data_IF_434456219867
#
_entry.id   IF_434456219867
#
_cell.length_a   1.000
_cell.length_b   1.000
_cell.length_c   1.000
_cell.angle_alpha   90.00
_cell.angle_beta   90.00
_cell.angle_gamma   90.00
#
_symmetry.space_group_name_H-M   'P 1'
#
loop_
_entity.id
_entity.type
_entity.pdbx_description
1 polymer ?
#
# COMPACT_ATOMS: atom_id res chain seq x y z
N UNK A 1 39.03 41.63 63.15
CA UNK A 1 38.02 40.34 63.22
C UNK A 1 36.93 40.36 61.58
N UNK A 2 37.45 39.72 60.95
CA UNK A 2 37.11 40.00 59.42
C UNK A 2 36.17 38.78 59.31
N UNK A 3 35.13 38.36 59.23
CA UNK A 3 34.44 37.37 59.19
C UNK A 3 34.30 37.05 57.34
N UNK A 4 35.38 36.16 56.91
CA UNK A 4 34.96 35.67 55.44
C UNK A 4 33.48 35.36 55.20
N UNK A 5 32.60 35.05 54.29
CA UNK A 5 31.32 34.54 53.80
C UNK A 5 31.52 34.13 53.14
N UNK A 6 31.93 32.78 52.60
CA UNK A 6 32.28 31.85 51.40
C UNK A 6 31.08 31.20 50.90
N UNK A 7 30.71 32.26 49.71
CA UNK A 7 28.92 31.68 49.12
C UNK A 7 29.47 30.65 48.47
N UNK A 8 28.41 29.65 48.84
CA UNK A 8 28.90 28.08 47.80
C UNK A 8 28.06 28.63 46.70
N UNK A 9 28.33 28.48 44.97
CA UNK A 9 27.79 28.17 44.28
C UNK A 9 27.37 26.68 43.73
N UNK A 10 26.08 26.26 44.37
CA UNK A 10 25.85 25.29 43.74
C UNK A 10 25.36 25.54 42.17
N UNK A 11 26.49 24.95 41.33
CA UNK A 11 25.82 24.87 40.08
C UNK A 11 24.97 23.45 39.70
N UNK A 12 23.65 23.90 39.11
CA UNK A 12 22.74 22.42 39.12
C UNK A 12 23.05 22.14 37.85
N UNK A 13 23.80 21.21 37.01
CA UNK A 13 24.11 20.56 36.05
C UNK A 13 22.64 19.92 36.01
N UNK A 14 22.14 20.24 35.72
CA UNK A 14 20.94 19.58 35.06
C UNK A 14 20.92 18.80 33.67
N UNK A 15 21.43 17.35 34.28
CA UNK A 15 21.52 16.80 32.79
C UNK A 15 20.33 16.04 31.73
N UNK A 16 20.02 16.97 30.86
CA UNK A 16 19.46 16.54 29.78
C UNK A 16 19.56 15.36 29.27
N UNK A 17 18.81 14.36 29.83
CA UNK A 17 18.84 13.22 29.06
C UNK A 17 18.26 13.24 27.91
N UNK A 18 18.88 13.65 26.95
CA UNK A 18 19.12 13.01 25.32
C UNK A 18 18.19 12.20 25.66
N UNK A 19 17.29 11.54 25.46
CA UNK A 19 17.09 9.84 25.13
C UNK A 19 17.36 10.04 23.75
N UNK A 20 18.34 9.81 23.27
CA UNK A 20 18.79 8.90 22.01
C UNK A 20 17.82 7.90 21.77
N UNK A 21 16.85 8.05 20.78
CA UNK A 21 16.03 7.30 20.52
C UNK A 21 16.84 6.22 19.67
N UNK A 22 17.40 4.97 19.86
CA UNK A 22 18.43 4.18 19.24
C UNK A 22 17.86 3.76 18.14
N UNK A 23 18.22 3.43 16.92
CA UNK A 23 17.55 2.93 16.07
C UNK A 23 17.19 2.06 16.05
N UNK A 24 15.68 1.55 16.06
CA UNK A 24 14.88 0.67 16.01
C UNK A 24 14.16 -0.12 14.57
N UNK A 25 14.42 -1.53 14.54
CA UNK A 25 13.52 -1.95 13.47
C UNK A 25 12.09 -1.82 13.42
N UNK A 26 11.22 -1.11 13.16
CA UNK A 26 9.59 -1.01 12.74
C UNK A 26 9.03 -1.81 11.97
N UNK A 27 8.64 -3.45 11.88
CA UNK A 27 7.96 -4.10 11.51
C UNK A 27 6.66 -3.68 10.57
N UNK A 28 5.92 -3.50 9.41
CA UNK A 28 5.33 -2.94 8.67
C UNK A 28 4.38 -4.01 8.04
N UNK A 29 3.11 -4.77 8.16
CA UNK A 29 2.47 -5.03 7.15
C UNK A 29 1.67 -4.38 6.66
N UNK A 30 1.68 -4.01 4.73
CA UNK A 30 1.20 -3.23 4.42
C UNK A 30 0.42 -4.09 3.11
N UNK A 31 -0.86 -3.30 2.40
CA UNK A 31 -1.03 -3.78 1.39
C UNK A 31 -0.04 -3.08 0.40
N UNK A 32 0.02 -4.45 -1.22
CA UNK A 32 1.16 -3.88 -2.18
C UNK A 32 1.15 -3.16 -3.02
N UNK A 33 -0.40 -2.32 -2.91
CA UNK A 33 -0.46 -1.01 -3.88
C UNK A 33 0.02 0.29 -3.46
N UNK A 34 1.03 0.13 -2.57
CA UNK A 34 1.58 1.56 -2.16
C UNK A 34 3.07 0.85 -1.70
N UNK A 35 3.34 0.51 -1.97
CA UNK A 35 4.69 -0.21 -2.39
C UNK A 35 5.53 0.41 -2.81
N UNK A 36 5.94 1.40 -4.06
CA UNK A 36 6.48 2.08 -4.79
C UNK A 36 6.65 3.42 -3.48
N UNK A 37 5.10 3.88 -2.93
CA UNK A 37 5.62 4.70 -2.10
C UNK A 37 6.02 4.87 -0.63
N UNK A 38 6.10 3.30 -0.38
CA UNK A 38 6.33 2.93 1.06
C UNK A 38 7.56 2.73 0.77
N UNK A 39 8.71 2.25 -0.17
CA UNK A 39 9.98 1.97 -0.42
C UNK A 39 10.50 3.83 -0.36
N UNK A 40 10.08 4.43 -0.60
CA UNK A 40 10.60 6.00 -0.84
C UNK A 40 10.33 6.19 0.64
N UNK A 41 9.45 6.13 1.33
CA UNK A 41 8.68 6.66 2.76
C UNK A 41 9.94 5.89 3.69
N UNK A 42 10.21 4.53 3.22
CA UNK A 42 11.24 3.46 4.36
C UNK A 42 12.60 4.89 4.17
N UNK A 43 13.07 4.73 2.82
CA UNK A 43 14.53 5.82 2.93
C UNK A 43 14.37 7.33 4.04
N UNK A 44 13.25 8.02 3.77
CA UNK A 44 13.08 9.17 4.43
C UNK A 44 13.06 9.08 6.11
N UNK A 45 12.39 8.18 6.24
CA UNK A 45 12.17 7.30 7.70
C UNK A 45 14.10 7.51 8.67
N UNK A 46 14.19 6.78 7.34
CA UNK A 46 16.08 5.79 7.72
C UNK A 46 16.74 7.66 7.59
N UNK A 47 16.56 8.36 7.27
CA UNK A 47 17.31 9.79 7.05
C UNK A 47 16.82 10.24 8.07
N UNK A 48 15.66 10.67 8.43
CA UNK A 48 14.83 11.67 9.22
C UNK A 48 14.90 11.33 10.73
N UNK A 49 14.40 9.87 11.26
CA UNK A 49 14.44 8.87 12.20
C UNK A 49 15.51 8.07 12.83
N UNK A 50 16.07 7.64 11.70
CA UNK A 50 17.32 6.40 12.19
C UNK A 50 16.85 5.40 12.03
N UNK A 51 15.25 5.17 11.83
CA UNK A 51 14.63 3.93 11.61
C UNK A 51 14.60 2.94 10.82
N UNK A 52 14.25 1.37 11.02
CA UNK A 52 14.30 0.74 9.82
C UNK A 52 13.10 0.30 9.70
N UNK A 53 12.45 0.40 8.29
CA UNK A 53 11.11 -0.07 8.30
C UNK A 53 11.81 -1.78 7.77
N UNK A 54 10.86 -2.85 8.52
CA UNK A 54 10.94 -4.20 7.40
C UNK A 54 9.62 -4.29 7.36
N UNK A 55 9.68 -4.25 5.89
CA UNK A 55 8.07 -3.98 5.03
C UNK A 55 7.70 -5.54 4.91
N UNK A 56 6.12 -6.06 5.30
CA UNK A 56 6.12 -7.66 4.68
C UNK A 56 4.70 -6.82 3.67
N UNK A 57 4.22 -7.32 2.50
CA UNK A 57 3.53 -6.46 1.24
C UNK A 57 2.50 -8.33 1.55
N UNK A 58 1.02 -7.69 1.53
CA UNK A 58 0.88 -9.07 1.36
C UNK A 58 -1.06 -7.92 0.88
N UNK A 59 -1.73 -8.91 0.29
CA UNK A 59 -3.04 -8.82 -0.29
C UNK A 59 -4.03 -8.15 0.83
N UNK A 60 -5.01 -7.31 0.67
CA UNK A 60 -6.30 -7.43 1.91
C UNK A 60 -6.66 -8.88 2.71
N UNK A 61 -7.01 -9.61 2.10
CA UNK A 61 -7.39 -10.54 2.43
C UNK A 61 -6.55 -11.27 3.32
N UNK A 62 -5.25 -11.79 2.73
CA UNK A 62 -4.30 -11.75 3.54
C UNK A 62 -4.08 -11.38 4.88
N UNK A 63 -3.51 -9.75 4.75
CA UNK A 63 -3.52 -9.27 5.97
C UNK A 63 -4.78 -9.57 7.16
N UNK A 64 -5.92 -9.37 6.29
CA UNK A 64 -7.04 -9.71 7.57
C UNK A 64 -6.68 -11.02 7.94
N UNK A 65 -6.24 -12.48 7.39
CA UNK A 65 -5.94 -13.69 8.30
C UNK A 65 -4.87 -13.24 8.85
N UNK A 66 -3.84 -12.54 8.73
CA UNK A 66 -2.74 -12.56 9.55
C UNK A 66 -3.68 -11.46 10.63
N UNK A 67 -3.91 -10.90 10.98
CA UNK A 67 -4.41 -9.92 11.94
C UNK A 67 -5.42 -11.04 12.64
N UNK A 68 -6.07 -11.70 12.51
CA UNK A 68 -6.78 -12.72 12.73
C UNK A 68 -6.13 -13.94 13.86
N UNK A 69 -5.00 -14.18 13.26
CA UNK A 69 -3.56 -15.21 13.50
C UNK A 69 -3.54 -14.20 14.81
N UNK A 70 -3.03 -13.32 15.21
CA UNK A 70 -2.29 -12.65 15.82
C UNK A 70 -0.44 -12.48 15.64
N UNK A 71 -0.30 -12.21 14.50
CA UNK A 71 0.89 -12.15 13.56
C UNK A 71 1.42 -10.47 14.37
N UNK A 72 2.21 -10.97 14.99
CA UNK A 72 3.19 -9.21 15.76
C UNK A 72 4.00 -8.49 14.59
N UNK A 73 3.10 -7.19 14.51
CA UNK A 73 3.77 -6.05 13.95
C UNK A 73 3.70 -4.66 14.88
N UNK A 74 4.59 -3.62 14.40
CA UNK A 74 4.64 -2.23 14.80
C UNK A 74 3.15 -1.81 13.89
N UNK A 75 3.10 -1.71 13.09
CA UNK A 75 2.06 -0.95 11.70
C UNK A 75 1.39 -2.00 11.14
N UNK A 76 0.15 -1.59 10.80
CA UNK A 76 -0.83 -1.62 9.87
C UNK A 76 -1.10 -0.90 8.26
N UNK A 77 -1.13 -1.57 7.04
CA UNK A 77 -1.07 -0.27 6.38
C UNK A 77 -2.22 -1.14 5.56
N UNK A 78 -3.18 -1.06 5.61
CA UNK A 78 -4.61 -1.86 4.76
C UNK A 78 -5.82 -0.95 4.49
N UNK A 79 -7.06 -1.58 3.93
CA UNK A 79 -8.81 -0.63 3.96
C UNK A 79 -8.88 0.15 5.07
N UNK A 80 -9.22 1.31 5.09
CA UNK A 80 -9.83 2.05 6.08
C UNK A 80 -10.84 1.04 6.74
N UNK A 81 -11.64 0.45 6.05
CA UNK A 81 -12.90 -0.85 6.75
C UNK A 81 -11.90 -1.52 7.60
N UNK A 82 -11.15 -2.08 7.15
CA UNK A 82 -10.08 -3.18 7.78
C UNK A 82 -9.67 -2.67 9.41
N UNK A 83 -8.70 -1.50 9.20
CA UNK A 83 -8.92 -0.95 10.15
C UNK A 83 -9.73 -0.54 10.98
N UNK A 84 -11.02 0.08 10.81
CA UNK A 84 -12.21 0.15 11.73
C UNK A 84 -12.81 -1.27 12.47
N UNK A 85 -12.72 -2.34 11.57
CA UNK A 85 -12.62 -3.50 12.54
C UNK A 85 -11.80 -3.98 13.32
N UNK A 86 -10.27 -3.69 13.11
CA UNK A 86 -9.43 -4.45 13.47
C UNK A 86 -9.51 -3.26 14.99
N UNK A 87 -9.79 -1.95 14.65
CA UNK A 87 -9.81 -0.95 16.10
C UNK A 87 -11.26 -1.69 16.97
N UNK A 88 -12.04 -2.01 16.40
CA UNK A 88 -13.74 -2.76 16.94
C UNK A 88 -12.55 -4.31 17.79
N UNK A 89 -12.20 -5.03 17.14
CA UNK A 89 -11.52 -6.11 17.77
C UNK A 89 -10.23 -5.49 18.62
N UNK A 90 -9.91 -4.45 19.18
CA UNK A 90 -8.47 -4.30 19.59
C UNK A 90 -7.38 -4.45 19.40
N UNK A 91 -7.20 -4.92 17.84
CA UNK A 91 -6.09 -4.95 17.29
C UNK A 91 -4.97 -4.17 17.12
N UNK A 92 -5.46 -2.65 17.14
CA UNK A 92 -4.91 -1.64 16.34
C UNK A 92 -5.37 -0.48 17.47
N UNK A 93 -4.77 0.36 17.50
CA UNK A 93 -5.10 1.84 18.68
C UNK A 93 -6.17 2.43 17.81
N UNK A 94 -6.79 2.85 17.84
CA UNK A 94 -7.87 3.33 17.37
C UNK A 94 -7.56 4.66 16.93
N UNK A 95 -7.04 5.76 18.42
CA UNK A 95 -6.47 6.88 17.68
C UNK A 95 -5.09 7.22 16.96
N UNK A 96 -4.36 6.20 16.86
CA UNK A 96 -3.46 5.84 15.81
C UNK A 96 -3.07 6.18 14.21
N UNK A 97 -4.95 5.92 13.88
CA UNK A 97 -4.74 6.06 12.06
C UNK A 97 -4.58 7.22 11.28
N UNK A 98 -3.77 7.00 10.27
CA UNK A 98 -3.05 8.16 9.64
C UNK A 98 -3.44 8.05 7.98
N UNK A 99 -3.98 8.86 7.05
CA UNK A 99 -4.17 8.62 5.68
C UNK A 99 -3.04 8.38 5.25
N UNK A 100 -2.87 6.95 4.45
CA UNK A 100 -1.71 7.14 3.35
C UNK A 100 -1.78 7.52 2.39
N UNK A 101 -3.21 7.32 1.15
CA UNK A 101 -3.33 7.84 0.16
C UNK A 101 -4.74 6.35 -0.22
N UNK A 102 -4.69 6.62 -2.12
CA UNK A 102 -5.15 5.86 -2.60
C UNK A 102 -4.69 5.87 -3.83
N UNK A 103 -5.29 4.37 -4.20
CA UNK A 103 -4.76 4.08 -5.78
C UNK A 103 -5.51 3.64 -6.73
N UNK A 104 -5.70 4.06 -7.65
CA UNK A 104 -6.49 3.50 -8.91
C UNK A 104 -6.25 2.18 -9.83
N UNK A 105 -7.14 1.69 -10.18
CA UNK A 105 -7.50 0.55 -11.18
C UNK A 105 -6.83 0.80 -12.66
N UNK A 106 -5.95 -0.23 -13.19
CA UNK A 106 -4.98 0.42 -14.37
C UNK A 106 -5.22 -1.43 -15.46
N UNK A 107 -5.30 -1.17 -16.34
CA UNK A 107 -5.53 -1.90 -17.65
C UNK A 107 -4.18 -2.52 -18.47
N UNK A 108 -3.88 -3.46 -18.46
CA UNK A 108 -1.88 -3.86 -18.81
C UNK A 108 -2.29 -5.13 -19.94
N UNK A 109 -1.52 -4.89 -20.88
CA UNK A 109 -0.89 -6.29 -21.86
C UNK A 109 0.29 -6.77 -22.10
N UNK A 110 0.82 -7.25 -22.29
CA UNK A 110 2.31 -7.72 -22.92
C UNK A 110 2.65 -6.59 -23.44
N UNK A 111 4.52 -6.78 -23.45
CA UNK A 111 5.00 -5.66 -24.43
C UNK A 111 4.60 -5.82 -25.73
N UNK A 112 4.31 -5.25 -27.01
CA UNK A 112 4.64 -5.45 -27.89
C UNK A 112 3.62 -6.27 -28.61
N UNK A 113 1.97 -6.41 -27.74
CA UNK A 113 1.02 -6.46 -27.87
C UNK A 113 -0.08 -4.89 -28.25
N UNK A 114 -0.74 -5.79 -29.18
CA UNK A 114 -1.80 -4.50 -29.58
C UNK A 114 -2.59 -3.91 -28.06
N UNK A 115 -2.34 -2.95 -28.02
CA UNK A 115 -3.09 -2.15 -27.11
C UNK A 115 -4.81 -1.81 -27.47
N UNK A 116 -5.66 -2.58 -26.74
CA UNK A 116 -6.76 -2.60 -26.80
C UNK A 116 -7.47 -0.80 -26.58
N UNK A 117 -8.35 -0.55 -26.79
CA UNK A 117 -9.56 0.51 -27.03
C UNK A 117 -10.01 0.56 -26.06
N UNK A 118 -9.74 1.42 -24.50
CA UNK A 118 -10.26 1.40 -23.16
C UNK A 118 -10.86 2.69 -22.54
N UNK A 119 -10.77 3.54 -23.57
CA UNK A 119 -11.37 5.25 -22.87
C UNK A 119 -12.89 5.35 -22.45
N UNK A 120 -13.65 4.57 -22.88
CA UNK A 120 -14.74 4.09 -22.40
C UNK A 120 -15.30 2.67 -21.86
N UNK A 121 -16.50 2.91 -21.11
CA UNK A 121 -16.92 1.45 -20.28
C UNK A 121 -17.78 0.46 -21.62
N UNK A 122 -17.79 1.31 -23.02
CA UNK A 122 -18.27 0.08 -23.83
C UNK A 122 -16.92 0.00 -24.54
N UNK A 123 -15.92 0.27 -24.74
CA UNK A 123 -14.86 0.02 -25.48
C UNK A 123 -14.08 -0.92 -24.62
N UNK A 124 -14.07 -0.52 -23.14
CA UNK A 124 -13.56 -1.73 -21.81
C UNK A 124 -14.42 -2.70 -22.51
N UNK A 125 -15.90 -3.11 -23.02
CA UNK A 125 -16.22 -4.36 -22.76
C UNK A 125 -16.15 -4.83 -24.03
N UNK A 126 -15.83 -4.61 -25.08
CA UNK A 126 -15.36 -5.04 -26.39
C UNK A 126 -14.59 -5.59 -25.96
N UNK A 127 -13.52 -5.20 -25.91
CA UNK A 127 -11.42 -4.96 -24.96
C UNK A 127 -11.40 -6.47 -24.38
N UNK A 128 -12.83 -6.63 -23.63
CA UNK A 128 -13.00 -7.80 -22.59
C UNK A 128 -13.33 -9.12 -23.34
N UNK A 129 -14.66 -8.68 -24.09
CA UNK A 129 -15.16 -9.86 -25.39
C UNK A 129 -13.95 -10.32 -26.22
N UNK A 130 -13.14 -9.57 -26.38
CA UNK A 130 -12.07 -9.75 -27.96
C UNK A 130 -10.96 -10.69 -27.30
N UNK A 131 -10.76 -10.25 -26.12
CA UNK A 131 -9.48 -10.63 -25.25
C UNK A 131 -9.32 -12.45 -25.63
N UNK A 132 -8.37 -13.03 -25.30
CA UNK A 132 -7.86 -14.62 -25.29
C UNK A 132 -7.93 -14.68 -24.24
N UNK A 133 -7.14 -14.08 -23.15
CA UNK A 133 -7.43 -14.25 -21.36
C UNK A 133 -7.72 -13.04 -20.83
N UNK A 134 -8.36 -13.07 -19.40
CA UNK A 134 -8.53 -11.57 -18.60
C UNK A 134 -8.07 -12.05 -17.18
N UNK A 135 -6.89 -11.20 -16.71
CA UNK A 135 -6.34 -11.73 -15.71
C UNK A 135 -6.27 -10.36 -14.73
N UNK A 136 -6.97 -11.00 -13.67
CA UNK A 136 -6.88 -9.89 -11.97
C UNK A 136 -6.74 -11.05 -11.23
N UNK A 137 -6.64 -10.07 -9.78
CA UNK A 137 -6.16 -11.12 -8.54
C UNK A 137 -7.48 -10.90 -7.66
N UNK A 138 -7.41 -12.25 -6.72
CA UNK A 138 -8.74 -12.18 -5.92
C UNK A 138 -9.00 -10.56 -4.86
N UNK A 139 -7.75 -9.78 -4.93
CA UNK A 139 -7.62 -8.55 -3.60
C UNK A 139 -8.83 -7.37 -4.03
N UNK A 140 -8.91 -6.60 -3.33
CA UNK A 140 -9.72 -5.30 -3.30
C UNK A 140 -10.20 -4.99 -4.73
N UNK A 141 -8.81 -4.53 -5.26
CA UNK A 141 -9.38 -4.61 -6.94
C UNK A 141 -10.12 -5.40 -7.80
N UNK A 142 -9.07 -6.80 -7.83
CA UNK A 142 -10.24 -7.90 -8.19
C UNK A 142 -12.07 -7.88 -7.68
N UNK A 143 -12.12 -7.98 -6.58
CA UNK A 143 -13.21 -8.49 -5.82
C UNK A 143 -14.07 -7.15 -6.56
N UNK A 144 -13.76 -5.62 -6.65
CA UNK A 144 -14.73 -4.45 -7.45
C UNK A 144 -14.49 -4.54 -9.33
N UNK A 145 -13.45 -5.30 -9.60
CA UNK A 145 -13.69 -5.92 -11.09
C UNK A 145 -14.96 -7.11 -11.41
N UNK A 146 -14.58 -7.83 -10.20
CA UNK A 146 -15.76 -9.03 -10.30
C UNK A 146 -17.61 -7.93 -10.65
N UNK A 147 -17.01 -7.66 -9.51
CA UNK A 147 -18.84 -6.54 -9.43
C UNK A 147 -19.05 -5.83 -10.80
N UNK A 148 -18.00 -4.71 -10.90
CA UNK A 148 -18.20 -4.15 -12.35
C UNK A 148 -18.44 -4.97 -13.98
N UNK A 149 -17.60 -5.83 -13.97
CA UNK A 149 -18.05 -6.90 -15.29
C UNK A 149 -19.48 -7.42 -15.42
N UNK A 150 -20.22 -7.96 -13.80
CA UNK A 150 -21.23 -8.36 -13.57
C UNK A 150 -22.42 -7.11 -13.88
N UNK A 151 -21.94 -6.24 -13.33
CA UNK A 151 -23.13 -4.55 -13.74
C UNK A 151 -22.86 -4.54 -15.64
N UNK A 152 -21.68 -4.80 -15.78
CA UNK A 152 -21.51 -4.38 -17.47
C UNK A 152 -22.37 -5.66 -18.56
N UNK A 153 -22.41 -6.48 -17.62
CA UNK A 153 -22.88 -7.78 -18.38
C UNK A 153 -22.49 -8.60 -19.03
N UNK A 154 -20.59 -8.53 -18.94
CA UNK A 154 -20.05 -9.56 -19.65
C UNK A 154 -18.91 -10.93 -18.56
N UNK A 155 -19.12 -10.63 -17.14
CA UNK A 155 -19.32 -11.16 -16.88
C UNK A 155 -19.01 -12.98 -16.71
N UNK A 156 -20.01 -13.26 -17.25
CA UNK A 156 -20.36 -14.76 -17.54
C UNK A 156 -19.27 -15.06 -18.55
N UNK A 157 -19.85 -14.25 -19.70
CA UNK A 157 -18.95 -14.53 -21.43
C UNK A 157 -17.67 -14.73 -20.85
N UNK A 158 -16.72 -13.59 -20.10
CA UNK A 158 -15.58 -13.51 -20.04
C UNK A 158 -14.91 -14.84 -18.86
N UNK A 159 -15.76 -15.23 -18.21
CA UNK A 159 -15.54 -16.14 -17.21
C UNK A 159 -14.82 -17.67 -17.42
N UNK A 160 -15.30 -18.29 -18.89
CA UNK A 160 -14.00 -19.59 -19.09
C UNK A 160 -13.07 -18.79 -19.46
N UNK A 161 -12.44 -17.82 -19.62
CA UNK A 161 -11.09 -17.32 -20.19
C UNK A 161 -10.45 -16.11 -18.79
N UNK A 162 -10.82 -16.36 -17.33
CA UNK A 162 -10.76 -15.46 -16.32
C UNK A 162 -9.58 -16.26 -15.91
N UNK A 163 -8.19 -15.90 -15.44
CA UNK A 163 -7.77 -16.44 -14.26
C UNK A 163 -7.40 -15.36 -13.41
N UNK A 164 -7.55 -15.97 -12.04
CA UNK A 164 -7.80 -15.57 -10.99
C UNK A 164 -6.64 -15.68 -10.47
N UNK A 165 -5.84 -14.65 -9.65
CA UNK A 165 -4.54 -14.72 -8.79
C UNK A 165 -4.30 -14.12 -6.98
N UNK A 166 -3.72 -15.11 -6.39
CA UNK A 166 -4.12 -14.26 -5.43
C UNK A 166 -3.16 -12.84 -4.88
N UNK A 167 -2.44 -12.50 -5.61
CA UNK A 167 -1.77 -11.34 -5.95
C UNK A 167 -1.78 -10.59 -7.09
N UNK A 168 -1.33 -9.17 -6.78
CA UNK A 168 -0.42 -8.76 -8.09
C UNK A 168 0.71 -8.63 -9.16
N UNK A 169 1.48 -9.40 -7.91
CA UNK A 169 2.78 -9.80 -8.87
C UNK A 169 2.71 -11.10 -9.92
N UNK A 170 1.70 -11.93 -9.48
CA UNK A 170 1.07 -13.29 -10.11
C UNK A 170 0.49 -12.81 -11.14
N UNK A 171 -0.57 -11.89 -11.19
CA UNK A 171 -0.90 -11.39 -12.15
C UNK A 171 -0.14 -10.54 -13.68
N UNK A 172 1.03 -9.72 -13.30
CA UNK A 172 2.08 -8.97 -13.82
C UNK A 172 2.67 -10.14 -14.99
N UNK A 173 2.75 -11.46 -13.83
CA UNK A 173 3.81 -12.12 -14.46
C UNK A 173 2.96 -13.03 -15.42
N UNK A 174 1.94 -13.29 -14.97
CA UNK A 174 1.03 -14.21 -15.98
C UNK A 174 1.29 -12.96 -17.68
N UNK A 175 0.89 -12.18 -17.55
CA UNK A 175 0.80 -10.95 -18.72
C UNK A 175 1.86 -11.37 -19.38
N UNK A 176 2.96 -10.96 -19.00
CA UNK A 176 4.53 -11.02 -19.26
C UNK A 176 4.70 -12.26 -19.98
N UNK A 177 4.31 -13.27 -19.58
CA UNK A 177 4.50 -14.79 -20.23
C UNK A 177 3.60 -14.99 -21.60
N UNK A 178 2.49 -14.60 -21.65
CA UNK A 178 1.28 -14.67 -21.97
C UNK A 178 1.84 -14.24 -23.85
N UNK A 179 1.26 -15.16 -24.47
CA UNK A 179 1.40 -15.41 -26.10
C UNK A 179 0.49 -14.91 -26.63
N UNK A 180 -0.77 -14.75 -25.91
CA UNK A 180 -1.87 -14.27 -27.05
C UNK A 180 -1.98 -12.99 -26.74
N UNK A 181 -3.89 -12.67 -26.63
CA UNK A 181 -4.16 -10.91 -26.32
C UNK A 181 -4.61 -11.03 -25.04
N UNK A 182 -4.00 -11.42 -23.82
CA UNK A 182 -4.31 -11.35 -22.78
C UNK A 182 -4.38 -9.97 -22.67
N UNK A 183 -5.14 -9.28 -21.65
CA UNK A 183 -5.70 -8.36 -20.61
C UNK A 183 -5.79 -8.59 -19.45
N UNK A 184 -4.56 -7.71 -18.89
CA UNK A 184 -4.93 -7.92 -17.05
C UNK A 184 -5.13 -6.91 -16.13
N UNK A 185 -5.64 -6.42 -14.86
CA UNK A 185 -5.85 -5.52 -14.17
C UNK A 185 -5.03 -5.41 -13.19
N UNK A 186 -4.43 -4.40 -12.57
CA UNK A 186 -4.04 -4.27 -11.06
C UNK A 186 -3.92 -2.84 -10.37
N UNK A 187 -3.38 -2.62 -9.66
CA UNK A 187 -2.90 -1.41 -8.97
C UNK A 187 -1.78 -0.28 -9.81
N UNK A 188 -2.37 0.73 -9.90
CA UNK A 188 -1.39 1.55 -11.45
C UNK A 188 0.15 1.43 -10.40
N UNK A 189 -0.14 1.65 -9.48
CA UNK A 189 1.64 1.42 -8.76
C UNK A 189 2.22 0.25 -8.95
N UNK A 190 1.18 -0.77 -8.66
CA UNK A 190 2.33 -1.95 -8.64
C UNK A 190 2.47 -2.54 -10.56
N UNK A 191 1.63 -2.06 -11.78
CA UNK A 191 1.78 -2.09 -12.70
C UNK A 191 3.35 -1.64 -13.35
N UNK A 192 3.29 -0.29 -12.67
CA UNK A 192 4.55 0.58 -13.20
C UNK A 192 5.84 0.22 -12.67
N UNK A 193 6.10 -0.38 -11.59
CA UNK A 193 7.32 -1.73 -11.39
C UNK A 193 7.64 -2.82 -12.32
N UNK A 194 6.53 -3.09 -13.45
CA UNK A 194 6.44 -4.31 -14.31
C UNK A 194 6.76 -3.67 -15.78
N UNK A 195 6.36 -2.34 -16.05
CA UNK A 195 6.79 -1.78 -17.28
C UNK A 195 8.17 -2.08 -17.83
N UNK A 196 9.14 -1.84 -16.91
CA UNK A 196 10.63 -2.13 -17.47
C UNK A 196 10.77 -3.84 -17.64
N UNK A 197 9.90 -4.47 -17.61
CA UNK A 197 9.83 -6.02 -16.88
C UNK A 197 8.88 -6.77 -18.43
N UNK A 198 8.73 -5.66 -19.10
CA UNK A 198 7.86 -6.55 -20.26
C UNK A 198 6.39 -6.38 -20.27
N UNK A 199 5.87 -5.30 -19.47
CA UNK A 199 4.60 -5.15 -19.30
C UNK A 199 4.41 -3.11 -20.16
N UNK A 200 3.06 -3.60 -20.92
CA UNK A 200 2.75 -2.47 -20.99
C UNK A 200 1.51 -1.60 -20.59
N UNK A 201 1.30 -0.55 -19.78
CA UNK A 201 0.35 0.15 -18.88
C UNK A 201 -0.30 0.82 -20.37
N UNK A 202 -1.52 -0.21 -20.01
CA UNK A 202 -2.88 0.58 -21.38
C UNK A 202 -3.03 2.24 -20.76
N UNK A 203 -3.47 1.93 -19.81
CA UNK A 203 -4.47 3.04 -18.99
C UNK A 203 -5.03 2.60 -17.69
N UNK A 204 -5.72 3.88 -17.16
CA UNK A 204 -6.04 3.75 -16.09
C UNK A 204 -7.98 2.89 -16.56
N UNK A 205 -8.61 2.46 -15.47
CA UNK A 205 -9.82 1.90 -16.01
C UNK A 205 -10.70 3.56 -16.54
N UNK A 206 -11.72 3.24 -17.68
CA UNK A 206 -12.55 4.58 -18.05
C UNK A 206 -12.69 5.27 -16.79
N UNK A 207 -13.10 6.83 -16.77
CA UNK A 207 -13.35 7.53 -15.57
C UNK A 207 -14.44 7.12 -15.39
N UNK A 208 -15.58 6.80 -15.57
CA UNK A 208 -17.06 6.54 -15.20
C UNK A 208 -16.96 5.12 -14.22
N UNK A 209 -15.81 4.49 -14.63
CA UNK A 209 -15.92 3.27 -14.44
C UNK A 209 -14.55 2.85 -13.07
N UNK A 210 -13.57 3.83 -12.88
CA UNK A 210 -12.58 3.71 -12.32
C UNK A 210 -12.94 3.67 -10.51
N UNK A 211 -11.88 2.80 -10.18
CA UNK A 211 -12.20 2.36 -8.62
C UNK A 211 -11.22 2.83 -7.83
N UNK A 212 -10.77 3.48 -6.59
CA UNK A 212 -9.71 4.23 -5.85
C UNK A 212 -9.86 2.97 -4.62
N UNK A 213 -8.59 2.72 -4.62
CA UNK A 213 -8.35 1.80 -3.15
C UNK A 213 -7.38 2.47 -2.36
N UNK A 214 -8.83 2.71 -1.44
CA UNK A 214 -7.93 3.79 -0.18
C UNK A 214 -6.96 3.07 1.17
N UNK A 215 -5.84 3.77 1.55
CA UNK A 215 -5.48 3.05 2.36
C UNK A 215 -4.59 4.06 3.58
N UNK A 216 -4.88 3.14 4.83
CA UNK A 216 -4.45 4.11 5.85
C UNK A 216 -3.86 3.31 6.62
N UNK A 217 -2.71 3.97 7.29
CA UNK A 217 -2.18 3.24 8.30
C UNK A 217 -2.84 2.84 10.14
N UNK A 218 -2.17 2.33 10.71
CA UNK A 218 -2.39 2.41 11.94
C UNK A 218 -1.56 1.49 12.69
N UNK A 219 -1.61 1.60 14.16
CA UNK A 219 -0.48 1.09 15.26
C UNK A 219 -1.23 0.22 15.99
N UNK A 220 -0.17 -1.13 16.15
CA UNK A 220 -0.55 -2.35 16.10
C UNK A 220 -1.20 -1.97 17.90
N UNK A 221 -2.09 -3.32 18.01
CA UNK A 221 -1.83 -3.47 19.47
C UNK A 221 -0.68 -3.68 20.53
N UNK A 222 0.14 -3.32 21.33
CA UNK A 222 1.11 -4.54 21.77
C UNK A 222 2.61 -4.30 20.87
N UNK A 223 2.55 -3.11 20.10
CA UNK A 223 3.64 -3.00 18.77
C UNK A 223 4.63 -3.33 19.57
N UNK A 224 5.63 -4.09 19.37
CA UNK A 224 7.20 -4.39 20.05
C UNK A 224 7.88 -2.66 20.17
N UNK A 225 8.17 -2.20 18.82
CA UNK A 225 8.80 -0.91 18.86
C UNK A 225 7.45 0.34 18.45
N UNK A 226 6.22 0.42 19.64
CA UNK A 226 5.73 1.67 19.83
C UNK A 226 5.96 2.73 19.92
N UNK A 227 7.43 3.17 20.42
CA UNK A 227 7.32 4.38 20.55
C UNK A 227 8.25 5.05 18.72
N UNK A 228 8.62 4.17 18.47
CA UNK A 228 9.47 4.04 16.88
C UNK A 228 8.30 3.84 16.23
N UNK A 229 7.19 3.23 16.43
CA UNK A 229 6.11 3.33 15.48
C UNK A 229 5.25 4.18 14.95
N UNK A 230 5.37 4.79 16.56
CA UNK A 230 4.27 6.46 16.47
C UNK A 230 5.02 7.73 15.88
N UNK A 231 6.62 7.41 15.86
CA UNK A 231 7.37 8.42 15.32
C UNK A 231 7.22 8.52 13.59
N UNK A 232 7.38 7.00 13.11
CA UNK A 232 6.87 6.75 11.39
C UNK A 232 5.48 7.24 11.49
N UNK A 233 4.47 6.91 12.17
CA UNK A 233 2.74 7.63 11.63
C UNK A 233 2.94 8.90 11.86
N UNK A 234 3.55 9.53 12.83
CA UNK A 234 3.92 10.93 12.38
C UNK A 234 4.55 11.48 11.48
N UNK A 235 6.15 11.02 10.78
CA UNK A 235 6.37 11.40 9.73
C UNK A 235 5.63 11.04 8.65
N UNK A 236 4.79 10.31 8.73
CA UNK A 236 3.91 10.02 7.68
C UNK A 236 2.89 10.95 7.27
N UNK A 237 2.35 11.70 8.38
CA UNK A 237 1.33 12.82 8.28
C UNK A 237 2.34 14.27 7.71
N UNK A 238 4.07 14.26 7.82
CA UNK A 238 4.32 15.39 7.12
C UNK A 238 4.30 15.74 5.73
N UNK A 239 4.33 17.19 5.09
CA UNK A 239 5.15 17.22 3.70
C UNK A 239 5.79 16.26 3.60
N UNK A 240 6.66 15.91 4.57
CA UNK A 240 7.62 14.94 3.18
C UNK A 240 7.11 13.47 2.94
N UNK A 241 6.97 12.82 4.27
CA UNK A 241 5.91 12.01 3.91
C UNK A 241 5.04 11.60 3.18
N UNK A 242 3.88 12.64 2.90
CA UNK A 242 3.03 12.65 2.34
C UNK A 242 3.83 12.50 0.36
N UNK A 243 4.36 13.40 -0.03
CA UNK A 243 5.50 13.40 -1.03
C UNK A 243 5.89 12.60 -1.42
N UNK A 244 6.72 11.46 -0.60
CA UNK A 244 7.11 10.26 -1.28
C UNK A 244 6.10 9.13 -1.27
N UNK A 245 4.63 9.25 -0.91
CA UNK A 245 3.43 8.43 -1.99
C UNK A 245 3.31 8.93 -3.35
N UNK A 246 2.48 10.07 -2.89
CA UNK A 246 2.46 11.11 -4.48
C UNK A 246 3.44 11.04 -5.32
N UNK A 247 4.71 11.37 -5.07
CA UNK A 247 5.63 10.85 -6.27
C UNK A 247 5.90 9.67 -6.36
N UNK A 248 5.23 8.54 -6.18
CA UNK A 248 5.49 7.24 -6.61
C UNK A 248 3.86 6.77 -7.20
N UNK A 249 3.19 7.68 -7.27
CA UNK A 249 1.92 7.87 -8.01
C UNK A 249 0.37 7.51 -6.68
N UNK A 250 0.45 7.42 -5.83
CA UNK A 250 -0.49 7.15 -4.73
C UNK A 250 -0.72 8.51 -4.56
N UNK A 251 -1.90 9.15 -4.72
CA UNK A 251 -3.14 9.67 -4.75
C UNK A 251 -3.52 10.71 -3.00
#
# INVERSE_FOLDING_TARGET
>A
MTRMVIAALMMLYGVLNVFSAGAAEVKVLSGGAVEPGLHAFADLVKRNLGHDLKIQYNTTPQIIKRLAAGDVYDIVIVTPAVIEQAAKDRKVEAGSRAPVGRVGAGIIVRNGAAAPKVGSPDALKQALLGADSVVYNSASSGLYLDKLFANMGVLEQIKPKTTRYPDGASVMEHVIKGKGNEIGFGAITEIKLYTSKGLQFVGPLPAEVQNYTTYDAALMTGAPAADAARAVLRELATPAGKAAFTGAGVE
#
